data_IF_528311804401
#
_entry.id   IF_528311804401
#
_cell.length_a   1.000
_cell.length_b   1.000
_cell.length_c   1.000
_cell.angle_alpha   90.00
_cell.angle_beta   90.00
_cell.angle_gamma   90.00
#
_symmetry.space_group_name_H-M   'P 1'
#
loop_
_entity.id
_entity.type
_entity.pdbx_description
1 polymer ?
#
# COMPACT_ATOMS: atom_id res chain seq x y z
N UNK A 1 -14.26 15.80 27.93
CA UNK A 1 -15.09 14.74 26.50
C UNK A 1 -14.80 13.74 26.31
N UNK A 2 -15.15 12.47 26.49
CA UNK A 2 -14.32 11.07 25.60
C UNK A 2 -13.73 11.29 24.43
N UNK A 3 -12.83 10.78 24.28
CA UNK A 3 -12.25 11.20 22.73
C UNK A 3 -12.78 9.47 21.70
N UNK A 4 -13.09 10.34 20.57
CA UNK A 4 -13.47 9.04 19.36
C UNK A 4 -12.21 9.02 18.65
N UNK A 5 -11.78 7.83 18.48
CA UNK A 5 -10.45 7.78 18.03
C UNK A 5 -10.79 6.53 16.89
N UNK A 6 -9.76 6.21 16.05
CA UNK A 6 -9.43 5.45 14.88
C UNK A 6 -8.21 5.24 14.75
N UNK A 7 -7.56 3.60 14.50
CA UNK A 7 -6.41 3.89 14.96
C UNK A 7 -6.12 2.61 13.73
N UNK A 8 -5.48 2.63 12.66
CA UNK A 8 -5.11 1.39 12.05
C UNK A 8 -3.45 1.39 11.89
N UNK A 9 -2.79 -0.16 11.37
CA UNK A 9 -1.56 -0.36 10.85
C UNK A 9 -1.92 -0.32 9.29
N UNK A 10 -0.22 -0.28 8.87
CA UNK A 10 -0.12 -0.72 7.73
C UNK A 10 -0.61 -2.27 7.18
N UNK A 11 -1.44 -2.31 6.02
CA UNK A 11 -2.08 -3.59 5.54
C UNK A 11 -0.97 -4.78 5.23
N UNK A 12 -0.87 -5.51 5.95
CA UNK A 12 0.04 -6.70 5.62
C UNK A 12 -0.69 -7.49 3.75
N UNK A 13 0.88 -6.90 3.27
CA UNK A 13 0.71 -7.88 1.67
C UNK A 13 0.33 -9.63 1.52
N UNK A 14 -0.93 -9.60 1.01
CA UNK A 14 -1.39 -11.18 1.26
C UNK A 14 -0.68 -12.10 0.13
N UNK A 15 0.93 -11.80 -0.04
CA UNK A 15 1.78 -12.46 -0.93
C UNK A 15 2.87 -13.42 -0.04
N UNK A 16 2.96 -13.16 1.31
CA UNK A 16 3.94 -13.68 2.21
C UNK A 16 3.31 -13.57 4.02
N UNK A 17 3.82 -14.52 4.27
CA UNK A 17 3.75 -14.66 5.87
C UNK A 17 4.24 -13.37 7.04
N UNK A 18 3.19 -13.37 7.69
CA UNK A 18 3.83 -12.16 8.87
C UNK A 18 5.06 -12.75 9.68
N UNK A 19 5.62 -11.65 9.59
CA UNK A 19 7.55 -11.73 10.49
C UNK A 19 7.71 -10.53 11.36
N UNK A 20 8.48 -11.06 12.08
CA UNK A 20 9.17 -9.76 13.20
C UNK A 20 9.51 -8.43 12.58
N UNK A 21 9.13 -7.63 11.55
CA UNK A 21 9.24 -6.85 10.76
C UNK A 21 7.66 -5.97 11.52
N UNK A 22 7.00 -6.76 10.76
CA UNK A 22 5.68 -6.42 10.65
C UNK A 22 5.15 -6.55 12.69
N UNK A 23 5.28 -7.41 13.54
CA UNK A 23 5.05 -7.08 14.90
C UNK A 23 5.63 -6.09 15.31
N UNK A 24 6.72 -5.44 14.74
CA UNK A 24 7.10 -4.44 15.22
C UNK A 24 5.83 -3.15 15.20
N UNK A 25 5.12 -2.97 14.51
CA UNK A 25 4.32 -1.87 13.25
C UNK A 25 3.02 -2.28 14.67
N UNK A 26 2.55 -3.55 14.64
CA UNK A 26 1.11 -3.87 15.08
C UNK A 26 1.07 -3.76 16.43
N UNK A 27 2.59 -4.72 17.33
CA UNK A 27 2.80 -4.75 18.52
C UNK A 27 2.89 -2.89 19.03
N UNK A 28 3.41 -2.27 18.75
CA UNK A 28 3.77 -0.67 19.07
C UNK A 28 1.96 -0.19 19.00
N UNK A 29 1.27 -0.39 18.05
CA UNK A 29 0.21 -0.19 18.01
C UNK A 29 -1.39 -0.42 18.84
N UNK A 30 -1.25 -1.54 18.95
CA UNK A 30 -1.77 -2.43 20.17
C UNK A 30 -1.49 -2.06 21.64
N UNK A 31 -0.13 -1.73 22.19
CA UNK A 31 0.07 -0.80 23.96
C UNK A 31 -0.75 0.40 23.13
N UNK A 32 -0.64 1.37 21.99
CA UNK A 32 -1.23 2.37 22.22
C UNK A 32 -2.87 2.51 22.71
N UNK A 33 -3.29 2.09 21.30
CA UNK A 33 -4.83 1.37 21.68
C UNK A 33 -5.02 0.81 22.90
N UNK A 34 -4.92 -0.06 23.29
CA UNK A 34 -4.96 -0.30 24.84
C UNK A 34 -4.92 0.36 25.65
N UNK A 35 -3.91 1.54 25.99
CA UNK A 35 -3.61 2.46 26.83
C UNK A 35 -4.38 3.62 26.58
N UNK A 36 -5.02 4.04 24.92
CA UNK A 36 -6.26 4.86 24.53
C UNK A 36 -7.64 4.10 25.56
N UNK A 37 -7.99 2.79 25.39
CA UNK A 37 -9.23 2.39 25.79
C UNK A 37 -9.35 2.32 27.49
N UNK A 38 -7.74 1.94 28.01
CA UNK A 38 -8.01 2.26 29.43
C UNK A 38 -7.94 3.60 29.81
N UNK A 39 -7.90 4.54 29.38
CA UNK A 39 -8.17 5.62 29.54
C UNK A 39 -9.23 6.34 29.32
N UNK A 40 -10.47 5.44 28.87
CA UNK A 40 -12.02 5.80 28.85
C UNK A 40 -12.00 6.15 27.22
N UNK A 41 -10.76 6.35 26.53
CA UNK A 41 -11.48 6.79 25.27
C UNK A 41 -12.26 5.79 24.28
N UNK A 42 -13.14 5.90 23.40
CA UNK A 42 -13.56 5.47 22.00
C UNK A 42 -12.43 5.30 21.16
N UNK A 43 -12.05 4.15 21.20
CA UNK A 43 -11.10 3.89 20.70
C UNK A 43 -11.28 2.32 19.31
N UNK A 44 -10.70 2.58 18.29
CA UNK A 44 -11.34 1.44 17.15
C UNK A 44 -9.67 1.41 16.25
N UNK A 45 -9.38 -0.03 16.47
CA UNK A 45 -8.20 -0.33 15.76
C UNK A 45 -9.06 -1.55 14.90
N UNK A 46 -8.51 -0.84 13.48
CA UNK A 46 -9.27 -1.52 12.32
C UNK A 46 -7.64 -2.15 11.60
N UNK A 47 -8.02 -2.84 10.57
CA UNK A 47 -7.16 -3.47 10.04
C UNK A 47 -7.65 -4.39 8.80
N UNK A 48 -6.70 -4.91 7.68
CA UNK A 48 -7.06 -5.45 6.64
C UNK A 48 -6.04 -6.17 6.16
N UNK A 49 -6.38 -7.30 5.36
CA UNK A 49 -5.02 -7.66 4.83
C UNK A 49 -4.97 -6.69 2.93
N UNK A 50 -3.85 -6.47 2.44
CA UNK A 50 -3.66 -5.93 1.02
C UNK A 50 -3.74 -7.03 0.29
N UNK A 51 -4.62 -7.15 -0.54
CA UNK A 51 -5.18 -7.90 -1.77
C UNK A 51 -4.78 -8.26 -3.08
N UNK A 52 -4.64 -6.89 -3.52
CA UNK A 52 -4.56 -7.58 -4.76
C UNK A 52 -3.04 -6.82 -5.76
N UNK A 53 -2.88 -7.24 -6.63
CA UNK A 53 -2.29 -6.71 -7.47
C UNK A 53 -1.52 -8.23 -8.17
N UNK A 54 -0.86 -7.83 -9.31
CA UNK A 54 -0.32 -8.56 -10.48
C UNK A 54 0.70 -9.76 -9.35
N UNK A 55 1.72 -9.46 -8.04
CA UNK A 55 2.34 -10.79 -7.70
C UNK A 55 1.12 -11.26 -7.11
N UNK A 56 0.33 -11.17 -6.41
CA UNK A 56 -1.10 -12.70 -5.73
C UNK A 56 -1.62 -13.04 -7.02
N UNK A 57 -2.08 -12.30 -7.93
CA UNK A 57 -2.66 -12.74 -9.30
C UNK A 57 -1.27 -14.03 -10.07
N UNK A 58 0.06 -14.03 -9.79
CA UNK A 58 0.56 -14.49 -10.22
C UNK A 58 1.41 -15.92 -9.40
N UNK A 59 1.27 -15.81 -8.55
CA UNK A 59 1.17 -16.38 -6.94
C UNK A 59 0.07 -17.66 -7.01
N UNK A 60 -1.18 -16.99 -7.65
CA UNK A 60 -2.15 -17.89 -7.23
C UNK A 60 -2.28 -19.11 -8.79
N UNK A 61 -1.72 -18.42 -9.81
CA UNK A 61 -1.36 -19.11 -11.06
C UNK A 61 -0.47 -20.06 -10.96
N UNK A 62 0.22 -19.33 -10.23
CA UNK A 62 1.62 -20.98 -10.09
C UNK A 62 1.17 -21.69 -9.34
N UNK A 63 0.41 -21.62 -8.15
CA UNK A 63 -0.10 -22.58 -6.91
C UNK A 63 -1.69 -23.47 -7.97
N UNK A 64 -1.69 -23.16 -8.99
CA UNK A 64 -2.99 -23.78 -9.27
C UNK A 64 -4.22 -23.52 -8.64
N UNK A 65 -4.18 -22.18 -8.13
CA UNK A 65 -5.79 -21.84 -7.04
C UNK A 65 -5.89 -19.99 -8.12
N UNK A 66 -7.29 -20.06 -7.57
CA UNK A 66 -7.71 -19.17 -7.30
C UNK A 66 -7.02 -17.85 -6.77
N UNK A 67 -7.41 -16.34 -7.21
CA UNK A 67 -6.76 -15.25 -6.32
C UNK A 67 -7.55 -15.16 -5.28
N UNK A 68 -8.68 -15.60 -5.00
CA UNK A 68 -9.80 -15.40 -4.24
C UNK A 68 -9.27 -16.64 -3.15
N UNK A 69 -9.07 -17.48 -3.72
CA UNK A 69 -8.64 -19.25 -2.70
C UNK A 69 -7.44 -18.84 -1.78
N UNK A 70 -6.29 -17.84 -2.89
CA UNK A 70 -4.87 -17.54 -1.84
C UNK A 70 -5.30 -16.83 -1.22
N UNK A 71 -6.34 -15.64 -1.26
CA UNK A 71 -6.29 -14.66 0.07
C UNK A 71 -6.78 -15.22 1.12
N UNK A 72 -7.85 -15.76 1.04
CA UNK A 72 -8.36 -16.71 2.09
C UNK A 72 -7.42 -17.40 2.88
N UNK A 73 -6.88 -18.07 2.18
CA UNK A 73 -5.67 -18.81 3.01
C UNK A 73 -5.05 -17.73 3.49
N UNK A 74 -4.25 -17.05 3.21
CA UNK A 74 -3.35 -15.99 3.89
C UNK A 74 -4.06 -15.51 4.50
N UNK A 75 -5.63 -14.54 4.75
CA UNK A 75 -5.82 -14.41 5.39
C UNK A 75 -6.31 -14.76 6.91
N UNK A 76 -5.86 -16.21 7.04
CA UNK A 76 -6.28 -16.24 7.93
C UNK A 76 -5.27 -17.07 8.80
N UNK A 77 -4.24 -17.45 7.97
CA UNK A 77 -2.55 -17.43 8.32
C UNK A 77 -2.04 -15.73 8.95
N UNK A 78 -2.32 -14.74 8.58
CA UNK A 78 -2.00 -13.55 9.13
C UNK A 78 -2.93 -13.37 10.66
N UNK A 79 -4.27 -14.01 10.25
CA UNK A 79 -4.98 -13.16 11.58
C UNK A 79 -4.89 -14.18 12.71
N UNK A 80 -4.40 -15.29 12.61
CA UNK A 80 -3.87 -16.60 13.41
C UNK A 80 -2.41 -16.15 14.12
N UNK A 81 -2.00 -15.48 13.25
CA UNK A 81 -0.42 -14.80 13.51
C UNK A 81 -0.45 -13.83 14.44
N UNK A 82 -1.20 -12.79 14.08
CA UNK A 82 -2.22 -11.76 15.54
C UNK A 82 -2.55 -11.85 16.29
N UNK A 83 -3.16 -12.76 16.43
CA UNK A 83 -4.08 -13.36 17.37
C UNK A 83 -3.16 -14.55 18.57
N UNK A 84 -2.21 -14.65 17.88
CA UNK A 84 -1.16 -15.68 18.88
C UNK A 84 0.02 -14.67 19.30
N UNK A 85 0.04 -12.81 18.81
CA UNK A 85 0.78 -12.52 19.53
C UNK A 85 -0.10 -11.23 20.54
N UNK A 86 -1.48 -11.63 20.38
CA UNK A 86 -2.53 -11.18 21.27
C UNK A 86 -2.56 -9.46 20.62
N UNK A 87 -2.61 -9.43 19.24
CA UNK A 87 -3.18 -8.28 18.65
C UNK A 87 -4.06 -8.20 18.43
N UNK A 88 -5.11 -7.11 19.34
CA UNK A 88 -6.48 -7.16 19.38
C UNK A 88 -7.25 -6.06 18.24
N UNK A 89 -7.72 -6.49 17.03
CA UNK A 89 -8.13 -5.77 16.10
C UNK A 89 -9.98 -5.48 16.40
N UNK A 90 -10.97 -4.40 16.55
CA UNK A 90 -12.02 -4.45 16.55
C UNK A 90 -12.65 -5.23 15.11
N UNK A 91 -11.66 -4.75 14.40
CA UNK A 91 -11.88 -5.38 12.43
C UNK A 91 -10.62 -5.68 12.07
N UNK A 92 -11.02 -6.84 11.42
CA UNK A 92 -9.68 -6.89 10.45
C UNK A 92 -10.26 -7.81 9.05
N UNK A 93 -10.01 -6.78 7.87
CA UNK A 93 -10.89 -6.78 7.07
C UNK A 93 -9.86 -7.79 5.74
N UNK A 94 -10.22 -7.08 4.32
CA UNK A 94 -9.19 -7.43 2.95
C UNK A 94 -9.70 -6.26 2.15
N UNK A 95 -8.83 -5.88 1.84
CA UNK A 95 -8.90 -4.54 0.71
C UNK A 95 -9.52 -5.39 -0.48
N UNK A 96 -9.99 -6.34 -0.92
CA UNK A 96 -10.96 -6.94 -1.84
C UNK A 96 -12.14 -7.20 -1.07
N UNK A 97 -12.88 -6.10 -0.60
CA UNK A 97 -14.13 -6.22 -0.13
C UNK A 97 -15.53 -5.39 -0.82
N UNK A 98 -16.30 -5.54 -0.74
CA UNK A 98 -17.55 -4.48 -1.75
C UNK A 98 -17.02 -2.90 -1.00
N UNK A 99 -16.93 -2.79 0.38
CA UNK A 99 -17.12 -2.28 1.50
C UNK A 99 -15.88 -1.03 0.54
N UNK A 100 -14.31 -1.55 0.05
CA UNK A 100 -13.70 -0.90 -0.07
C UNK A 100 -13.25 -0.66 -1.66
N UNK A 101 -14.18 -1.16 -2.41
CA UNK A 101 -14.84 -1.36 -3.78
C UNK A 101 -15.45 0.21 -4.17
N UNK A 102 -16.41 0.34 -3.30
CA UNK A 102 -17.50 1.50 -3.18
C UNK A 102 -16.73 2.72 -3.29
N UNK A 103 -15.76 2.94 -2.11
CA UNK A 103 -15.06 3.59 -1.91
C UNK A 103 -13.97 4.32 -2.68
N UNK A 104 -13.04 3.40 -3.25
CA UNK A 104 -12.26 3.46 -4.44
C UNK A 104 -12.54 3.91 -5.50
N UNK A 105 -14.21 3.44 -6.13
CA UNK A 105 -14.84 4.04 -6.94
C UNK A 105 -15.19 5.46 -6.75
N UNK A 106 -15.72 5.43 -5.72
CA UNK A 106 -16.13 6.95 -5.10
C UNK A 106 -15.50 8.38 -4.82
N UNK A 107 -14.35 8.11 -4.60
CA UNK A 107 -13.10 8.58 -4.65
C UNK A 107 -12.29 8.98 -6.10
N UNK A 108 -12.36 7.54 -6.79
CA UNK A 108 -11.91 7.87 -7.82
C UNK A 108 -12.82 8.92 -9.27
N UNK A 109 -14.07 8.67 -8.61
CA UNK A 109 -15.57 9.68 -9.40
C UNK A 109 -15.11 11.13 -9.16
N UNK A 110 -14.75 11.46 -7.68
CA UNK A 110 -14.66 12.95 -6.97
C UNK A 110 -13.20 13.54 -7.62
N UNK A 111 -12.55 12.75 -7.60
CA UNK A 111 -10.90 12.79 -8.32
C UNK A 111 -11.12 13.35 -9.79
N UNK A 112 -11.96 12.99 -10.30
CA UNK A 112 -12.04 13.03 -11.83
C UNK A 112 -13.02 14.29 -11.98
N UNK A 113 -14.06 14.28 -11.26
CA UNK A 113 -14.77 15.46 -11.65
C UNK A 113 -13.60 16.83 -10.93
N UNK A 114 -13.44 16.75 -10.29
CA UNK A 114 -12.26 18.30 -9.85
C UNK A 114 -11.22 18.03 -10.62
N UNK A 115 -11.13 17.37 -12.01
CA UNK A 115 -10.01 17.52 -13.06
C UNK A 115 -8.57 17.31 -12.09
N UNK A 116 -8.49 16.06 -11.29
CA UNK A 116 -7.41 15.54 -10.53
C UNK A 116 -6.84 14.37 -11.46
N UNK A 117 -8.02 13.70 -12.23
CA UNK A 117 -7.57 12.52 -12.95
C UNK A 117 -7.07 13.04 -14.45
N UNK A 118 -5.95 12.69 -15.09
CA UNK A 118 -5.00 12.72 -16.55
C UNK A 118 -5.23 11.44 -16.95
N UNK A 119 -5.50 11.03 -18.19
CA UNK A 119 -4.75 9.97 -19.31
C UNK A 119 -4.23 10.35 -19.74
N UNK A 120 -2.93 9.10 -20.12
CA UNK A 120 -2.02 9.58 -20.76
C UNK A 120 -1.38 8.02 -21.42
N UNK A 121 -1.41 8.09 -22.69
CA UNK A 121 -0.70 6.54 -23.38
C UNK A 121 0.87 6.80 -22.85
N UNK A 122 1.00 5.53 -22.72
CA UNK A 122 2.24 5.09 -22.21
C UNK A 122 2.48 3.97 -23.23
N UNK A 123 4.18 3.60 -23.66
CA UNK A 123 4.52 3.02 -23.91
C UNK A 123 5.10 1.51 -22.65
N UNK A 124 4.57 0.18 -22.84
CA UNK A 124 5.20 -0.43 -21.94
C UNK A 124 5.54 -1.67 -22.56
N UNK A 125 6.46 -2.83 -21.89
CA UNK A 125 6.23 -4.08 -22.29
C UNK A 125 4.85 -5.11 -22.19
N UNK A 126 4.82 -5.92 -23.19
CA UNK A 126 3.97 -6.78 -22.83
C UNK A 126 4.16 -8.03 -23.35
N UNK A 127 3.85 -9.13 -22.83
CA UNK A 127 3.66 -10.64 -22.84
C UNK A 127 2.93 -11.30 -23.91
N UNK A 128 3.53 -12.13 -25.41
CA UNK A 128 1.99 -12.00 -26.34
C UNK A 128 2.18 -13.34 -25.97
N UNK A 129 2.90 -14.24 -25.20
CA UNK A 129 2.48 -15.97 -24.42
C UNK A 129 1.17 -16.02 -23.30
N UNK A 130 1.39 -14.77 -22.58
CA UNK A 130 0.46 -14.63 -21.72
C UNK A 130 -0.40 -13.46 -21.43
N UNK A 131 -0.34 -12.65 -22.87
CA UNK A 131 -1.68 -11.59 -23.19
C UNK A 131 -1.19 -10.42 -21.97
N UNK A 132 -0.37 -10.23 -21.27
CA UNK A 132 -0.23 -8.71 -20.10
C UNK A 132 0.68 -8.01 -20.37
N UNK A 133 0.38 -7.35 -19.81
CA UNK A 133 1.67 -6.19 -19.51
C UNK A 133 2.42 -6.21 -18.46
N UNK A 134 3.99 -6.15 -18.68
CA UNK A 134 4.80 -7.05 -17.53
C UNK A 134 5.24 -5.55 -16.70
N UNK A 135 5.00 -5.50 -15.38
CA UNK A 135 5.39 -4.50 -14.62
C UNK A 135 6.95 -4.74 -14.60
N UNK A 136 7.76 -3.55 -14.51
CA UNK A 136 9.38 -3.76 -14.72
C UNK A 136 10.47 -4.69 -13.86
N UNK A 137 9.57 -5.33 -12.75
CA UNK A 137 10.42 -5.99 -12.11
C UNK A 137 10.18 -7.74 -12.61
N UNK A 138 9.11 -7.65 -13.90
CA UNK A 138 8.86 -8.40 -14.55
C UNK A 138 9.42 -9.42 -16.16
N UNK A 139 10.21 -7.71 -15.97
CA UNK A 139 11.34 -7.81 -17.51
C UNK A 139 12.50 -8.37 -16.86
N UNK A 140 13.00 -9.38 -17.65
CA UNK A 140 14.51 -9.37 -17.48
C UNK A 140 15.40 -9.06 -18.72
N UNK A 141 16.37 -9.11 -18.57
CA UNK A 141 17.46 -9.25 -19.33
C UNK A 141 19.18 -9.14 -19.15
N UNK A 142 19.71 -9.03 -20.30
CA UNK A 142 21.56 -8.33 -19.80
C UNK A 142 21.61 -6.76 -19.37
N UNK A 143 22.44 -7.09 -19.07
CA UNK A 143 22.69 -5.37 -18.15
C UNK A 143 23.02 -4.21 -19.64
N UNK A 144 23.05 -3.63 -19.77
CA UNK A 144 23.23 -2.62 -20.49
C UNK A 144 24.45 -1.65 -20.36
N UNK A 145 24.93 -2.16 -19.23
CA UNK A 145 26.31 -1.39 -18.40
C UNK A 145 27.02 -2.41 -18.31
N UNK A 146 26.87 -3.67 -17.78
CA UNK A 146 28.61 -4.23 -17.27
C UNK A 146 27.92 -6.11 -18.15
N UNK A 147 27.21 -5.96 -18.81
CA UNK A 147 26.71 -7.58 -19.50
C UNK A 147 26.01 -8.79 -18.65
N UNK A 148 25.96 -8.37 -17.34
CA UNK A 148 25.58 -9.25 -16.58
C UNK A 148 23.76 -9.50 -17.10
N UNK A 149 23.91 -11.43 -17.13
CA UNK A 149 22.83 -11.80 -17.90
C UNK A 149 21.24 -11.56 -16.56
N UNK A 150 20.31 -11.97 -17.05
CA UNK A 150 19.14 -12.33 -15.91
C UNK A 150 18.73 -11.36 -15.22
N UNK A 151 19.40 -9.78 -15.35
CA UNK A 151 18.79 -8.91 -14.41
C UNK A 151 17.18 -8.59 -14.59
N UNK A 152 16.90 -8.11 -13.51
CA UNK A 152 15.22 -7.45 -13.49
C UNK A 152 15.20 -6.13 -13.48
N UNK A 153 14.35 -5.59 -14.36
CA UNK A 153 13.57 -4.57 -13.93
C UNK A 153 14.59 -3.42 -14.52
N UNK A 154 15.03 -2.11 -13.48
CA UNK A 154 15.11 -1.19 -13.43
C UNK A 154 16.60 -1.04 -12.72
N UNK A 155 17.04 -1.95 -12.21
CA UNK A 155 18.22 -1.94 -11.62
C UNK A 155 19.46 -3.48 -12.30
N UNK A 156 20.80 -3.03 -12.10
CA UNK A 156 21.37 -4.16 -11.90
C UNK A 156 22.24 -4.79 -10.54
N UNK A 157 22.01 -5.85 -9.92
CA UNK A 157 22.06 -6.16 -8.75
C UNK A 157 23.57 -6.94 -9.11
N UNK A 158 24.56 -6.52 -9.88
CA UNK A 158 26.09 -6.65 -10.18
C UNK A 158 26.65 -5.26 -10.22
N UNK A 159 26.36 -4.49 -10.71
CA UNK A 159 27.39 -3.60 -11.25
C UNK A 159 26.63 -2.36 -10.42
N UNK A 160 25.38 -2.53 -9.87
CA UNK A 160 24.34 -1.45 -9.57
C UNK A 160 24.03 -0.17 -10.30
N UNK A 161 23.87 -0.39 -11.02
CA UNK A 161 23.51 0.83 -12.38
C UNK A 161 21.61 0.36 -12.22
N UNK A 162 21.16 1.68 -12.75
CA UNK A 162 19.73 1.95 -12.70
C UNK A 162 19.54 2.07 -14.45
N UNK A 163 18.71 1.72 -14.79
CA UNK A 163 18.39 2.10 -16.12
C UNK A 163 16.69 1.84 -16.32
N UNK A 164 16.10 2.63 -17.61
CA UNK A 164 15.03 1.80 -17.58
C UNK A 164 14.68 0.88 -17.94
N UNK A 165 13.55 -0.56 -17.85
CA UNK A 165 13.63 -1.73 -18.13
C UNK A 165 13.75 -2.13 -19.85
N UNK A 166 13.21 -0.94 -20.36
CA UNK A 166 13.52 -0.62 -22.17
C UNK A 166 14.82 -0.49 -22.52
N UNK A 167 15.87 -0.46 -21.97
CA UNK A 167 17.33 -0.07 -21.93
C UNK A 167 18.23 -1.99 -21.81
N UNK A 168 17.24 -2.85 -21.34
CA UNK A 168 17.66 -3.87 -21.04
C UNK A 168 18.13 -4.52 -22.72
N UNK A 169 19.28 -5.11 -22.38
CA UNK A 169 19.57 -6.03 -23.94
C UNK A 169 18.93 -7.62 -23.71
N UNK A 170 18.52 -7.71 -24.98
CA UNK A 170 17.80 -8.93 -25.16
C UNK A 170 16.63 -9.36 -23.77
N UNK A 171 15.67 -8.34 -24.08
CA UNK A 171 14.66 -8.55 -22.83
C UNK A 171 13.96 -9.85 -22.89
N UNK A 172 13.34 -10.25 -21.73
CA UNK A 172 12.67 -11.45 -21.58
C UNK A 172 11.54 -11.46 -20.83
N UNK A 173 10.11 -12.17 -20.64
CA UNK A 173 9.36 -12.06 -19.81
C UNK A 173 9.87 -13.18 -19.07
N UNK A 174 10.00 -12.54 -17.11
CA UNK A 174 10.16 -13.20 -16.65
C UNK A 174 9.10 -14.08 -16.29
N UNK A 175 8.07 -13.93 -16.85
CA UNK A 175 6.64 -15.01 -16.73
C UNK A 175 6.46 -16.25 -17.50
N UNK A 176 6.60 -16.13 -18.90
CA UNK A 176 6.48 -17.15 -19.58
C UNK A 176 7.90 -17.35 -20.52
N UNK A 177 9.06 -16.34 -20.40
CA UNK A 177 10.52 -16.71 -20.74
C UNK A 177 10.01 -16.17 -22.45
N UNK A 178 9.33 -15.50 -22.91
CA UNK A 178 8.75 -14.85 -24.49
C UNK A 178 9.93 -13.60 -23.93
N UNK A 179 9.78 -13.10 -25.87
CA UNK A 179 10.55 -11.86 -25.49
C UNK A 179 9.51 -11.09 -25.69
N UNK A 180 9.27 -9.60 -24.65
CA UNK A 180 8.24 -9.11 -25.17
C UNK A 180 8.53 -8.03 -25.95
N UNK A 181 7.19 -7.16 -26.55
CA UNK A 181 6.92 -6.41 -27.17
C UNK A 181 6.28 -4.95 -27.16
N UNK A 182 6.99 -4.27 -27.24
CA UNK A 182 6.25 -2.48 -26.62
C UNK A 182 5.01 -2.28 -27.52
N UNK A 183 4.05 -1.90 -26.46
CA UNK A 183 2.68 -1.46 -26.77
C UNK A 183 2.13 -0.31 -26.26
N UNK A 184 1.56 0.35 -26.71
CA UNK A 184 0.86 1.21 -26.27
C UNK A 184 -0.27 0.88 -25.35
N UNK A 185 -0.48 1.89 -24.15
CA UNK A 185 -1.77 1.70 -23.43
C UNK A 185 -1.76 2.91 -22.65
N UNK A 186 -3.32 3.23 -22.52
CA UNK A 186 -4.16 4.42 -21.87
C UNK A 186 -4.03 4.61 -20.40
N UNK A 187 -3.66 5.28 -19.57
CA UNK A 187 -3.08 5.14 -17.59
C UNK A 187 -4.17 6.41 -17.63
N UNK A 188 -4.42 6.14 -16.58
CA UNK A 188 -4.92 6.73 -15.52
C UNK A 188 -3.89 7.62 -14.26
N UNK A 189 -3.23 8.85 -14.27
CA UNK A 189 -2.84 9.53 -13.43
C UNK A 189 -3.29 10.11 -12.29
N UNK A 190 -3.39 9.90 -11.31
CA UNK A 190 -3.83 11.21 -10.22
C UNK A 190 -2.80 12.28 -10.19
N UNK A 191 -3.29 13.70 -10.16
CA UNK A 191 -2.38 14.85 -10.67
C UNK A 191 -1.97 15.29 -9.06
N UNK A 192 -0.81 14.51 -8.66
CA UNK A 192 -0.23 15.17 -7.40
C UNK A 192 0.33 16.28 -7.23
N UNK A 193 0.75 16.27 -8.59
CA UNK A 193 1.68 17.60 -8.99
C UNK A 193 1.00 18.89 -8.97
N UNK A 194 -0.62 18.60 -9.31
CA UNK A 194 -1.48 19.69 -9.27
C UNK A 194 -1.45 20.91 -7.77
N UNK A 195 -1.15 22.25 -8.54
CA UNK A 195 -1.11 23.39 -7.41
C UNK A 195 -1.95 22.96 -6.05
N UNK A 196 -3.21 22.73 -6.49
CA UNK A 196 -3.89 22.67 -5.45
C UNK A 196 -3.81 21.32 -3.89
N UNK A 197 -3.21 20.23 -4.73
CA UNK A 197 -2.41 19.18 -4.11
C UNK A 197 -1.41 19.56 -3.11
N UNK A 198 -0.43 20.48 -3.75
CA UNK A 198 1.14 20.70 -3.30
C UNK A 198 0.43 22.19 -2.37
N UNK A 199 -0.27 23.10 -2.67
CA UNK A 199 -0.73 23.61 -1.38
C UNK A 199 -1.08 22.91 -0.16
N UNK A 200 -1.82 22.41 -0.25
CA UNK A 200 -2.96 21.54 0.73
C UNK A 200 -1.36 20.69 1.67
N UNK A 201 -0.93 19.91 0.81
CA UNK A 201 0.47 18.99 1.54
C UNK A 201 1.41 20.00 2.39
N UNK A 202 1.97 21.52 1.61
CA UNK A 202 2.82 22.47 2.16
C UNK A 202 2.02 22.32 3.60
N UNK A 203 1.19 22.73 3.39
CA UNK A 203 0.02 23.08 4.58
C UNK A 203 -0.11 22.16 6.24
N UNK A 204 -0.19 20.99 4.96
CA UNK A 204 -0.75 19.84 6.08
C UNK A 204 0.85 19.28 6.86
N UNK A 205 1.34 18.97 6.00
CA UNK A 205 2.57 18.73 6.27
C UNK A 205 3.50 18.81 7.33
N UNK A 206 3.29 20.28 7.54
CA UNK A 206 3.51 21.08 8.86
C UNK A 206 2.43 21.75 10.11
N UNK A 207 1.38 20.82 10.03
CA UNK A 207 0.28 20.91 10.81
C UNK A 207 0.81 20.63 12.35
N UNK A 208 1.96 19.88 12.06
CA UNK A 208 2.09 18.97 13.64
C UNK A 208 1.50 17.52 13.20
N UNK A 209 0.59 16.94 12.34
CA UNK A 209 0.64 15.52 11.64
C UNK A 209 1.51 14.70 11.55
N UNK A 210 2.40 15.03 11.72
CA UNK A 210 4.20 14.21 11.67
C UNK A 210 4.83 14.72 11.82
N UNK A 211 6.07 13.55 12.65
CA UNK A 211 7.32 13.29 13.59
C UNK A 211 7.89 14.55 12.65
N UNK A 212 8.72 14.79 13.34
CA UNK A 212 9.77 16.06 12.57
C UNK A 212 11.13 15.79 11.69
N UNK A 213 11.04 14.41 12.12
CA UNK A 213 12.31 13.98 11.00
C UNK A 213 11.22 13.69 9.85
N UNK A 214 10.12 12.72 9.71
CA UNK A 214 8.71 12.50 8.66
C UNK A 214 8.64 13.88 7.92
N UNK A 215 8.64 15.12 8.93
CA UNK A 215 8.14 16.57 8.21
C UNK A 215 9.30 16.85 7.33
N UNK A 216 10.87 16.88 7.65
CA UNK A 216 11.52 17.23 7.07
C UNK A 216 11.62 16.38 5.89
N UNK A 217 11.58 15.13 6.02
CA UNK A 217 11.51 14.23 4.48
C UNK A 217 10.60 14.93 3.69
N UNK A 218 9.56 15.08 4.21
CA UNK A 218 8.48 15.92 3.05
C UNK A 218 8.61 16.92 2.42
N UNK A 219 9.58 18.07 3.15
CA UNK A 219 10.15 18.99 2.26
C UNK A 219 11.49 18.26 1.08
N UNK A 220 12.28 17.64 1.55
CA UNK A 220 12.66 16.93 0.50
C UNK A 220 12.12 16.84 -1.04
N UNK A 221 10.95 15.94 -1.06
CA UNK A 221 9.64 15.20 -1.91
C UNK A 221 8.75 16.79 -2.43
N UNK A 222 8.52 17.34 -1.39
CA UNK A 222 7.85 18.82 -1.48
C UNK A 222 8.38 19.82 -2.39
N UNK A 223 10.00 19.78 -2.21
CA UNK A 223 10.17 20.98 -3.01
C UNK A 223 10.25 22.39 -2.01
N UNK A 224 11.17 23.07 -2.08
CA UNK A 224 11.25 24.38 -1.72
C UNK A 224 9.96 25.75 -1.89
N UNK A 225 9.38 26.46 -1.42
CA UNK A 225 9.02 27.16 -2.38
C UNK A 225 8.86 27.64 -3.08
N UNK A 226 8.01 27.53 -4.11
CA UNK A 226 7.78 28.05 -5.98
C UNK A 226 8.83 26.57 -6.59
N UNK A 227 9.36 25.67 -5.56
CA UNK A 227 9.41 24.37 -6.66
C UNK A 227 8.23 23.53 -6.28
N UNK A 228 8.14 22.24 -7.25
CA UNK A 228 7.03 20.95 -7.60
C UNK A 228 8.18 19.83 -7.89
N UNK A 229 8.56 19.43 -6.92
CA UNK A 229 9.08 18.32 -7.42
C UNK A 229 8.27 16.76 -7.07
N UNK A 230 6.71 16.91 -7.21
CA UNK A 230 6.25 15.94 -7.19
C UNK A 230 5.69 15.34 -8.78
N UNK A 231 6.07 13.92 -8.89
CA UNK A 231 4.95 13.75 -9.98
C UNK A 231 3.95 13.42 -9.82
N UNK A 232 2.95 13.30 -11.17
CA UNK A 232 2.10 12.58 -10.84
C UNK A 232 1.87 10.90 -10.79
N UNK A 233 1.01 9.87 -10.38
CA UNK A 233 0.97 9.11 -9.93
C UNK A 233 -0.36 8.07 -11.23
N UNK A 234 0.59 7.08 -11.43
CA UNK A 234 -0.45 6.29 -12.63
C UNK A 234 -0.87 5.19 -11.18
N UNK A 235 -2.22 5.09 -11.33
CA UNK A 235 -3.36 4.77 -10.59
C UNK A 235 -3.85 3.37 -11.35
N UNK A 236 -3.78 3.65 -12.51
CA UNK A 236 -4.54 2.04 -13.05
C UNK A 236 -3.20 0.72 -13.49
N UNK A 237 -3.85 -0.39 -14.06
CA UNK A 237 -3.18 -1.29 -14.50
C UNK A 237 -4.24 -1.78 -15.51
N UNK A 238 -3.51 -2.62 -16.77
CA UNK A 238 -4.37 -3.25 -17.41
C UNK A 238 -4.75 -4.36 -17.06
N UNK A 239 -5.40 -4.96 -17.66
CA UNK A 239 -6.35 -6.75 -17.89
C UNK A 239 -5.40 -7.32 -18.46
N UNK A 240 -4.63 -8.33 -17.96
CA UNK A 240 -5.28 -9.27 -16.96
C UNK A 240 -4.42 -8.54 -15.50
N UNK A 241 -5.82 -8.29 -14.27
CA UNK A 241 -5.42 -7.61 -12.95
C UNK A 241 -6.06 -8.35 -11.94
N UNK A 242 -5.66 -8.40 -10.96
CA UNK A 242 -6.61 -9.07 -9.90
C UNK A 242 -6.57 -8.03 -9.09
N UNK A 243 -7.79 -7.17 -9.03
CA UNK A 243 -8.10 -5.84 -8.17
C UNK A 243 -9.21 -5.43 -9.05
N UNK A 244 -10.05 -4.17 -8.60
CA UNK A 244 -10.90 -3.14 -8.89
C UNK A 244 -11.19 -2.60 -10.26
N UNK A 245 -11.91 -2.93 -10.99
CA UNK A 245 -11.97 -2.34 -12.50
C UNK A 245 -12.79 -1.14 -12.57
N UNK A 246 -12.16 0.02 -13.06
CA UNK A 246 -11.87 1.36 -13.15
C UNK A 246 -13.33 1.63 -13.51
N UNK A 247 -14.30 2.58 -13.24
CA UNK A 247 -15.26 3.13 -13.22
C UNK A 247 -15.63 3.70 -14.74
N UNK A 248 -16.24 3.25 -16.04
CA UNK A 248 -15.92 3.59 -17.42
C UNK A 248 -14.63 3.99 -18.07
N UNK A 249 -13.61 2.08 -17.59
CA UNK A 249 -13.01 2.35 -17.98
C UNK A 249 -12.51 0.29 -18.09
N UNK A 250 -13.17 0.21 -19.65
CA UNK A 250 -13.59 -1.23 -19.52
C UNK A 250 -12.12 -1.61 -19.59
N UNK A 251 -11.53 -2.86 -19.16
CA UNK A 251 -10.07 -3.66 -18.79
C UNK A 251 -9.18 -2.91 -18.28
N UNK A 252 -9.55 -1.80 -17.24
CA UNK A 252 -8.43 -1.11 -16.76
C UNK A 252 -8.94 -1.17 -15.24
N UNK A 253 -7.99 -1.13 -14.68
CA UNK A 253 -8.22 -1.87 -13.15
C UNK A 253 -7.47 -0.82 -12.13
N UNK A 254 -7.89 -0.72 -11.34
CA UNK A 254 -7.11 0.33 -10.19
C UNK A 254 -5.71 -0.69 -9.71
N UNK A 255 -4.53 0.21 -9.40
CA UNK A 255 -3.23 -0.33 -9.02
C UNK A 255 -3.03 0.04 -7.40
N UNK A 256 -3.05 -0.76 -7.00
CA UNK A 256 -2.97 -1.58 -5.51
C UNK A 256 -2.59 -0.01 -4.69
N UNK A 257 -1.90 0.61 -4.84
CA UNK A 257 -2.05 2.49 -4.10
C UNK A 257 -2.56 2.79 -4.38
N UNK A 258 -3.65 2.90 -4.98
CA UNK A 258 -4.93 3.59 -4.71
C UNK A 258 -6.17 3.24 -4.10
N UNK A 259 -6.21 1.62 -3.74
CA UNK A 259 -7.66 0.97 -3.39
C UNK A 259 -6.61 0.52 -1.82
N UNK A 260 -5.48 -0.12 -1.23
CA UNK A 260 -4.59 0.03 -0.18
C UNK A 260 -5.09 0.58 0.63
N UNK A 261 -5.02 1.59 0.80
CA UNK A 261 -4.95 3.08 1.95
C UNK A 261 -6.92 3.19 1.92
N UNK A 262 -7.45 2.81 0.90
CA UNK A 262 -8.95 3.26 0.77
C UNK A 262 -9.70 1.56 1.63
N UNK A 263 -8.69 0.41 1.61
CA UNK A 263 -8.85 -0.33 2.44
C UNK A 263 -9.05 0.00 4.05
N UNK A 264 -8.42 0.70 4.60
CA UNK A 264 -8.98 1.89 6.37
C UNK A 264 -10.40 2.01 6.31
N UNK A 265 -10.37 2.63 5.04
CA UNK A 265 -12.15 2.68 5.03
C UNK A 265 -12.82 1.61 5.08
N UNK A 266 -12.96 0.76 4.31
CA UNK A 266 -13.37 -0.29 3.79
C UNK A 266 -13.66 -1.34 4.93
N UNK A 267 -12.37 -1.59 5.80
CA UNK A 267 -11.95 -2.36 7.41
C UNK A 267 -13.36 -1.77 8.37
N UNK A 268 -13.14 -0.33 8.17
CA UNK A 268 -13.96 0.38 9.12
C UNK A 268 -15.45 0.22 9.04
N UNK A 269 -15.76 0.45 7.84
CA UNK A 269 -17.09 0.83 7.01
C UNK A 269 -17.54 -1.19 7.89
N UNK A 270 -16.54 -1.82 7.49
CA UNK A 270 -17.31 -3.38 8.30
C UNK A 270 -17.54 -3.39 9.27
N UNK A 271 -17.07 -2.66 10.36
CA UNK A 271 -16.97 -2.65 11.44
C UNK A 271 -18.15 -1.90 11.85
N UNK A 272 -18.65 -0.56 11.35
CA UNK A 272 -19.78 0.19 11.16
C UNK A 272 -20.67 -0.57 11.18
N UNK A 273 -21.38 -1.74 10.12
CA UNK A 273 -22.38 -1.87 9.70
C UNK A 273 -22.23 -3.63 10.64
N UNK A 274 -21.56 -3.88 11.41
CA UNK A 274 -21.06 -4.52 12.31
C UNK A 274 -21.87 -4.22 14.19
N UNK A 275 -21.70 -2.73 13.96
CA UNK A 275 -22.09 -2.24 15.44
C UNK A 275 -22.64 -0.95 15.36
N UNK A 276 -23.61 -0.67 14.23
CA UNK A 276 -24.03 0.40 14.22
C UNK A 276 -23.59 2.11 14.09
N UNK A 277 -22.44 1.85 14.21
CA UNK A 277 -21.44 3.01 14.41
C UNK A 277 -21.35 4.42 12.91
N UNK A 278 -22.01 5.61 13.34
CA UNK A 278 -22.00 5.92 12.16
C UNK A 278 -20.67 6.39 11.19
N UNK A 279 -20.59 5.96 10.07
CA UNK A 279 -19.22 6.20 9.30
C UNK A 279 -18.93 7.23 9.12
N UNK A 280 -19.64 8.17 9.23
CA UNK A 280 -19.39 9.86 8.61
C UNK A 280 -19.00 10.24 10.07
N UNK A 281 -19.13 9.83 11.52
CA UNK A 281 -18.57 10.17 12.86
C UNK A 281 -16.81 10.18 12.98
N UNK A 282 -16.47 9.59 11.94
CA UNK A 282 -14.92 9.92 11.55
C UNK A 282 -14.34 10.16 10.50
N UNK A 283 -15.19 10.06 9.29
CA UNK A 283 -14.71 9.83 8.24
C UNK A 283 -15.29 10.82 7.60
N UNK A 284 -16.11 12.05 7.77
CA UNK A 284 -16.36 13.09 7.04
C UNK A 284 -15.69 14.10 7.15
N UNK A 285 -15.49 15.36 6.34
CA UNK A 285 -14.39 16.12 6.39
C UNK A 285 -15.59 17.13 7.32
N UNK A 286 -14.49 17.64 8.77
CA UNK A 286 -14.39 18.51 9.92
C UNK A 286 -14.63 17.92 10.76
N UNK A 287 -15.05 15.89 10.84
CA UNK A 287 -15.00 15.00 11.87
C UNK A 287 -14.01 15.92 13.30
N UNK A 288 -14.72 15.65 14.55
CA UNK A 288 -13.71 16.23 15.77
C UNK A 288 -13.70 14.87 16.28
N UNK A 289 -13.20 13.64 16.00
CA UNK A 289 -12.83 12.26 15.79
C UNK A 289 -11.03 11.78 16.01
N UNK A 290 -10.13 11.56 16.07
CA UNK A 290 -9.04 11.57 15.66
C UNK A 290 -8.64 9.94 14.83
N UNK A 291 -8.16 10.37 13.63
CA UNK A 291 -7.58 9.03 12.80
C UNK A 291 -5.63 9.02 12.86
N UNK A 292 -5.49 7.96 13.27
CA UNK A 292 -4.15 7.44 13.60
C UNK A 292 -3.38 6.74 12.74
N UNK A 293 -2.96 6.77 11.83
CA UNK A 293 -2.00 5.21 11.11
C UNK A 293 -1.00 5.08 11.95
N UNK A 294 -0.23 4.03 12.19
CA UNK A 294 1.13 3.14 12.67
C UNK A 294 1.77 2.51 11.09
N UNK A 295 2.36 3.62 11.00
CA UNK A 295 3.31 2.83 9.41
C UNK A 295 4.75 2.30 9.79
N UNK A 296 5.14 2.05 9.17
CA UNK A 296 6.63 1.69 8.54
C UNK A 296 7.50 3.11 7.64
N UNK A 297 8.51 3.19 7.68
CA UNK A 297 9.37 4.88 6.91
C UNK A 297 9.01 4.36 5.49
N UNK A 298 9.05 2.92 4.86
CA UNK A 298 8.82 2.79 3.61
C UNK A 298 7.53 3.37 2.92
N UNK A 299 7.11 3.66 4.16
CA UNK A 299 5.28 3.69 2.91
C UNK A 299 4.74 5.12 2.83
N UNK A 300 6.10 6.08 3.87
CA UNK A 300 5.79 7.43 3.97
C UNK A 300 5.24 8.10 3.26
N UNK A 301 5.77 7.81 2.00
CA UNK A 301 5.77 9.02 0.88
C UNK A 301 4.32 8.89 0.68
N UNK A 302 3.44 7.55 0.51
CA UNK A 302 2.06 7.35 0.09
C UNK A 302 1.26 7.92 1.33
N UNK A 303 1.54 8.00 2.75
CA UNK A 303 0.56 8.01 3.78
C UNK A 303 0.48 9.39 4.10
N UNK A 304 1.84 10.53 3.41
CA UNK A 304 1.84 11.96 3.93
C UNK A 304 1.69 12.61 2.49
N UNK A 305 1.51 11.98 1.51
CA UNK A 305 1.91 13.18 0.19
C UNK A 305 0.24 12.63 -0.67
N UNK A 306 0.33 11.44 -1.24
CA UNK A 306 -0.39 10.68 -1.77
C UNK A 306 -2.28 10.23 -1.35
N UNK A 307 -2.31 9.70 -0.12
CA UNK A 307 -3.19 9.31 0.81
C UNK A 307 -4.06 11.05 1.36
N UNK A 308 -3.39 11.80 2.17
CA UNK A 308 -3.76 12.88 2.20
C UNK A 308 -4.76 13.67 1.23
N UNK A 309 -3.70 13.75 0.32
CA UNK A 309 -4.01 14.69 -0.99
C UNK A 309 -5.56 14.08 -1.49
N UNK A 310 -5.59 12.92 -1.81
CA UNK A 310 -6.51 12.18 -2.31
C UNK A 310 -7.70 12.32 -1.50
N UNK A 311 -8.09 12.15 -0.11
CA UNK A 311 -8.83 12.15 0.80
C UNK A 311 -9.31 13.79 0.97
N UNK A 312 -8.77 14.55 0.89
CA UNK A 312 -9.26 16.06 0.66
C UNK A 312 -9.67 16.28 -0.11
N UNK A 313 -9.47 15.96 -1.50
CA UNK A 313 -9.64 16.42 -3.00
C UNK A 313 -11.13 15.04 -2.85
N UNK A 314 -11.35 14.28 -2.30
CA UNK A 314 -12.53 13.32 -2.78
C UNK A 314 -13.60 14.08 -1.45
N UNK A 315 -13.62 15.06 -0.09
CA UNK A 315 -14.11 15.17 0.40
C UNK A 315 -14.09 14.66 1.71
N UNK A 316 -13.25 13.58 2.28
CA UNK A 316 -13.06 13.31 3.35
C UNK A 316 -12.03 13.86 4.32
N UNK A 317 -11.82 13.77 5.91
CA UNK A 317 -11.10 14.25 6.75
C UNK A 317 -9.53 13.62 6.18
N UNK A 318 -8.68 14.35 6.65
CA UNK A 318 -7.40 13.59 6.67
C UNK A 318 -6.59 13.10 7.94
N UNK A 319 -5.84 12.37 7.97
CA UNK A 319 -5.30 12.00 9.40
C UNK A 319 -4.94 12.99 10.28
N UNK A 320 -4.82 12.64 11.33
CA UNK A 320 -4.58 13.60 12.77
C UNK A 320 -3.20 13.60 12.94
N UNK A 321 -2.92 11.79 13.11
CA UNK A 321 -1.01 12.39 13.27
C UNK A 321 -0.93 10.66 11.96
N UNK A 322 0.26 10.85 11.31
CA UNK A 322 1.35 9.50 11.09
C UNK A 322 2.40 9.30 12.41
N UNK A 323 1.94 8.08 12.71
CA UNK A 323 3.14 7.60 13.39
C UNK A 323 4.37 6.33 12.75
N UNK A 324 5.17 6.98 12.64
CA UNK A 324 6.28 6.14 11.09
C UNK A 324 7.07 5.62 12.19
N UNK A 325 8.01 4.64 12.23
CA UNK A 325 8.83 3.89 12.97
C UNK A 325 9.48 3.06 11.80
N UNK A 326 11.11 2.97 12.37
CA UNK A 326 11.91 2.11 11.86
C UNK A 326 11.93 0.98 11.45
N UNK A 327 13.10 0.08 10.70
CA UNK A 327 13.09 -1.08 10.91
C UNK A 327 13.73 -1.84 11.91
N UNK A 328 12.86 -2.97 12.34
CA UNK A 328 13.39 -3.81 13.22
C UNK A 328 15.29 -4.53 12.52
N UNK A 329 16.18 -4.43 13.10
CA UNK A 329 17.34 -5.28 12.79
C UNK A 329 17.33 -6.30 13.70
N UNK A 330 18.08 -7.72 13.95
CA UNK A 330 18.39 -8.61 14.35
C UNK A 330 19.85 -8.70 14.40
N UNK A 331 20.03 -8.81 15.59
CA UNK A 331 21.80 -8.58 16.15
C UNK A 331 22.37 -7.33 15.32
N UNK A 332 21.79 -6.26 15.10
CA UNK A 332 22.47 -4.82 14.53
C UNK A 332 21.81 -5.02 13.05
N UNK A 333 21.73 -6.24 12.18
CA UNK A 333 21.83 -6.57 10.58
C UNK A 333 20.45 -6.28 10.20
N UNK A 334 20.12 -6.12 8.90
CA UNK A 334 19.04 -6.09 8.36
C UNK A 334 18.72 -7.84 8.07
N UNK A 335 17.26 -8.20 8.50
CA UNK A 335 16.86 -9.49 8.44
C UNK A 335 17.05 -9.60 7.10
N UNK A 336 17.23 -11.45 6.93
CA UNK A 336 17.53 -12.01 5.61
C UNK A 336 17.36 -13.28 5.71
N UNK A 337 16.73 -14.20 4.51
CA UNK A 337 16.50 -15.16 4.27
C UNK A 337 18.03 -16.33 4.39
N UNK A 338 18.92 -15.67 3.73
CA UNK A 338 20.18 -16.13 3.45
C UNK A 338 20.75 -16.40 4.64
N UNK A 339 21.02 -15.47 5.74
CA UNK A 339 21.33 -15.67 7.41
C UNK A 339 20.54 -16.28 8.30
N UNK A 340 19.52 -16.68 7.82
CA UNK A 340 18.31 -17.10 8.98
C UNK A 340 18.30 -16.31 9.65
N UNK A 341 18.36 -14.85 9.28
CA UNK A 341 17.35 -14.01 10.65
C UNK A 341 16.25 -13.38 10.07
N UNK A 342 15.38 -13.81 9.01
CA UNK A 342 14.14 -13.45 8.74
C UNK A 342 13.36 -14.27 9.50
N UNK A 343 12.74 -13.78 10.46
CA UNK A 343 11.90 -14.73 11.08
C UNK A 343 10.42 -14.65 11.31
N UNK A 344 9.88 -15.43 10.74
CA UNK A 344 7.99 -15.41 11.04
C UNK A 344 7.64 -15.33 11.87
N UNK A 345 6.31 -14.91 11.80
CA UNK A 345 5.57 -14.98 13.36
C UNK A 345 5.28 -16.19 14.21
N UNK A 346 4.41 -16.79 13.24
CA UNK A 346 4.34 -18.40 13.50
C UNK A 346 5.99 -19.30 13.89
N UNK A 347 6.94 -18.87 12.98
CA UNK A 347 8.31 -19.67 13.52
C UNK A 347 8.57 -19.21 14.83
N UNK A 348 8.22 -18.18 15.38
CA UNK A 348 9.17 -17.31 16.84
C UNK A 348 8.20 -18.02 17.76
N UNK A 349 6.27 -18.11 18.04
CA UNK A 349 5.73 -18.66 18.44
C UNK A 349 6.42 -20.11 18.59
N UNK A 350 6.19 -20.86 17.79
CA UNK A 350 6.75 -22.34 17.33
C UNK A 350 8.23 -22.92 18.63
N UNK A 351 8.87 -22.08 18.72
CA UNK A 351 10.08 -22.02 19.56
C UNK A 351 10.35 -21.45 20.68
N UNK A 352 9.46 -20.05 20.92
CA UNK A 352 9.50 -19.42 22.33
C UNK A 352 8.39 -20.12 23.04
N UNK A 353 8.18 -21.30 23.50
CA UNK A 353 7.16 -22.07 24.60
C UNK A 353 6.47 -21.37 25.75
N UNK A 354 6.60 -19.64 25.94
CA UNK A 354 5.65 -19.41 26.61
C UNK A 354 5.84 -17.87 26.36
N UNK A 355 4.08 -17.52 25.76
CA UNK A 355 3.50 -16.06 25.43
C UNK A 355 3.51 -16.14 27.00
N UNK A 356 3.30 -16.37 27.82
CA UNK A 356 2.88 -16.26 29.46
C UNK A 356 4.05 -15.39 30.22
#
# INVERSE_FOLDING_TARGET
MTRKILVTSALPYANGSIHLGHLVEYIQTDIWVRFQKMRGNTCHYVCADDTHGTPIMLRADNEGITPEQLIARVWQEHYDDFAAFHVAFDNYGSTNSNETKEFAQGIYRKLKAENLIEVRSIEQYYDPVKNMFLPDRFIKGECPKCHAKDQYGDNCEVCGAAYAPTDLIEPFSAVSGAKPELRNSDHYFFKLSADSCQKFLREWTRSGSLQNEAANKMQEWLGTEGENKLTDWDISRDAPYFGFEIPDAPGKYFYVWLDAPVGYMGSFKQLCNKTGIDFDDYWKQGSDAELYHFIGKDILYFHALFWPAMLQHAGFRTPTKLFSHGFLTVNGEKMSKSRGTFITARSYIDHIKNTE
#
